data_IF_115450932133
#
_entry.id   IF_115450932133
#
_cell.length_a   1.000
_cell.length_b   1.000
_cell.length_c   1.000
_cell.angle_alpha   90.00
_cell.angle_beta   90.00
_cell.angle_gamma   90.00
#
_symmetry.space_group_name_H-M   'P 1'
#
loop_
_entity.id
_entity.type
_entity.pdbx_description
1 polymer ?
#
# COMPACT_ATOMS: atom_id res chain seq x y z
N UNK A 1 6.41 -16.63 -9.46
CA UNK A 1 4.47 -16.78 -8.89
C UNK A 1 3.92 -17.08 -7.66
N UNK A 2 3.65 -16.05 -6.88
CA UNK A 2 2.68 -15.68 -5.69
C UNK A 2 1.61 -17.67 -5.91
N UNK A 3 2.12 -18.47 -4.71
CA UNK A 3 1.21 -19.39 -4.22
C UNK A 3 0.51 -19.41 -2.62
N UNK A 4 -0.18 -20.61 -2.50
CA UNK A 4 -0.90 -20.42 -1.63
C UNK A 4 -0.37 -21.50 -0.02
N UNK A 5 0.83 -21.56 -0.56
CA UNK A 5 1.54 -22.47 0.35
C UNK A 5 2.03 -21.74 1.70
N UNK A 6 2.30 -20.55 1.62
CA UNK A 6 2.12 -20.12 3.00
C UNK A 6 1.04 -20.21 3.60
N UNK A 7 -0.15 -19.68 3.24
CA UNK A 7 -1.46 -19.14 3.83
C UNK A 7 -1.80 -20.71 4.30
N UNK A 8 -1.84 -22.07 3.46
CA UNK A 8 -2.05 -23.04 3.67
C UNK A 8 -1.50 -23.87 5.09
N UNK A 9 0.09 -23.09 5.07
CA UNK A 9 0.94 -23.89 6.40
C UNK A 9 0.26 -22.99 7.35
N UNK A 10 0.04 -21.84 7.56
CA UNK A 10 -0.51 -21.33 8.64
C UNK A 10 -1.79 -22.17 9.26
N UNK A 11 -2.73 -22.43 8.22
CA UNK A 11 -4.01 -23.24 8.63
C UNK A 11 -3.79 -24.40 9.07
N UNK A 12 -2.64 -24.90 8.66
CA UNK A 12 -2.44 -26.31 9.61
C UNK A 12 -1.45 -25.89 10.58
N UNK A 13 -1.11 -24.88 11.03
CA UNK A 13 -1.17 -24.33 12.26
C UNK A 13 -1.93 -24.08 13.34
N UNK A 14 -3.17 -23.87 12.87
CA UNK A 14 -4.69 -23.90 13.42
C UNK A 14 -4.91 -22.43 13.20
N UNK A 15 -4.10 -21.35 12.19
CA UNK A 15 -5.04 -20.09 11.93
C UNK A 15 -6.04 -20.01 11.07
N UNK A 16 -7.70 -20.20 10.63
CA UNK A 16 -8.58 -20.38 10.36
C UNK A 16 -8.16 -19.43 8.70
N UNK A 17 -8.06 -17.81 8.97
CA UNK A 17 -8.53 -16.59 8.74
C UNK A 17 -7.09 -16.11 8.39
N UNK A 18 -6.38 -16.14 7.56
CA UNK A 18 -4.97 -15.63 7.11
C UNK A 18 -5.38 -14.34 6.14
N UNK A 19 -5.06 -12.73 6.59
CA UNK A 19 -5.18 -11.85 5.30
C UNK A 19 -3.60 -11.72 5.10
N UNK A 20 -3.57 -11.27 4.02
CA UNK A 20 -2.01 -10.90 3.11
C UNK A 20 -2.00 -9.13 3.65
N UNK A 21 -0.92 -8.36 3.40
CA UNK A 21 -1.18 -7.09 3.77
C UNK A 21 0.36 -6.09 2.88
N UNK A 22 0.01 -5.75 2.46
CA UNK A 22 0.85 -4.73 1.35
C UNK A 22 0.74 -3.42 1.69
N UNK A 23 1.86 -2.12 1.14
CA UNK A 23 1.49 -1.04 1.34
C UNK A 23 2.00 -0.59 -0.07
N UNK A 24 1.73 0.75 -0.20
CA UNK A 24 2.21 1.63 -1.17
C UNK A 24 2.31 2.96 -1.44
N UNK A 25 3.62 3.78 -1.71
CA UNK A 25 3.81 5.53 -1.44
C UNK A 25 4.71 5.41 0.24
N UNK A 26 6.16 4.08 0.40
CA UNK A 26 7.22 4.97 1.66
C UNK A 26 7.99 6.05 0.93
N UNK A 27 7.95 5.72 0.24
CA UNK A 27 9.57 6.69 -1.02
C UNK A 27 8.96 7.58 -1.51
N UNK A 28 7.86 8.11 -2.22
CA UNK A 28 7.31 9.61 -3.01
C UNK A 28 7.17 10.61 -1.91
N UNK A 29 8.03 11.64 -2.16
CA UNK A 29 7.68 13.15 -0.88
C UNK A 29 6.62 14.44 -1.18
N UNK A 30 5.43 13.32 -1.96
CA UNK A 30 4.10 13.60 -1.48
C UNK A 30 2.67 12.74 -1.47
N UNK A 31 1.94 12.94 -0.59
CA UNK A 31 0.71 12.42 -0.64
C UNK A 31 0.72 11.54 0.49
N UNK A 32 -0.45 10.50 0.97
CA UNK A 32 -0.38 9.51 1.79
C UNK A 32 0.69 8.08 1.44
N UNK A 33 0.96 7.57 2.60
CA UNK A 33 1.08 5.96 2.58
C UNK A 33 -0.03 5.20 2.14
N UNK A 34 -0.67 4.17 1.33
CA UNK A 34 -1.48 3.22 1.47
C UNK A 34 -1.23 1.92 1.98
N UNK A 35 -1.76 1.03 2.81
CA UNK A 35 -1.97 -0.01 2.98
C UNK A 35 -3.32 -0.94 2.64
N UNK A 36 -3.35 -2.24 2.33
CA UNK A 36 -4.43 -2.98 2.09
C UNK A 36 -3.91 -3.98 2.95
N UNK A 37 -5.28 -5.20 3.22
CA UNK A 37 -5.18 -6.15 3.69
C UNK A 37 -6.18 -7.33 2.54
N UNK A 38 -6.10 -8.27 2.61
CA UNK A 38 -7.09 -8.88 1.78
C UNK A 38 -6.67 -10.20 2.21
N UNK A 39 -7.96 -11.03 2.10
CA UNK A 39 -8.43 -12.37 2.71
C UNK A 39 -8.47 -13.28 1.33
N UNK A 40 -7.95 -13.91 0.21
CA UNK A 40 -8.34 -14.69 -0.62
C UNK A 40 -9.03 -16.36 -0.04
N UNK A 41 -10.12 -16.52 -1.17
CA UNK A 41 -10.78 -18.14 -0.92
C UNK A 41 -9.55 -18.99 -1.17
N UNK A 42 -9.12 -20.01 -0.63
CA UNK A 42 -8.43 -21.00 -1.26
C UNK A 42 -8.57 -21.06 -2.83
N UNK A 43 -7.50 -21.67 -2.88
CA UNK A 43 -7.30 -22.15 -4.32
C UNK A 43 -7.56 -21.30 -5.48
N UNK A 44 -8.16 -19.86 -5.01
CA UNK A 44 -8.79 -19.29 -6.16
C UNK A 44 -7.59 -18.46 -6.64
N UNK A 45 -8.16 -18.76 -8.46
CA UNK A 45 -6.91 -18.94 -9.13
C UNK A 45 -7.33 -17.13 -9.64
N UNK A 46 -5.99 -16.54 -9.91
CA UNK A 46 -6.69 -15.22 -10.39
C UNK A 46 -5.44 -15.15 -11.59
N UNK A 47 -5.98 -15.18 -12.72
CA UNK A 47 -4.38 -15.19 -13.82
C UNK A 47 -3.48 -13.68 -13.65
N UNK A 48 -2.56 -14.31 -13.98
CA UNK A 48 -1.86 -12.72 -14.13
C UNK A 48 -1.17 -12.13 -12.56
N UNK A 49 -2.27 -12.75 -11.38
CA UNK A 49 -1.67 -12.05 -10.74
C UNK A 49 -0.18 -11.84 -9.97
N UNK A 50 0.58 -11.43 -9.60
CA UNK A 50 1.97 -10.84 -9.26
C UNK A 50 2.32 -9.89 -8.91
N UNK A 51 4.17 -9.48 -8.08
CA UNK A 51 4.21 -8.38 -7.62
C UNK A 51 3.41 -6.96 -8.38
N UNK A 52 2.87 -6.09 -8.00
CA UNK A 52 2.26 -5.36 -8.67
C UNK A 52 2.84 -4.04 -9.63
N UNK A 53 4.12 -4.08 -9.43
CA UNK A 53 5.57 -3.53 -10.12
C UNK A 53 5.90 -3.90 -11.23
N UNK A 54 5.59 -5.50 -11.43
CA UNK A 54 6.10 -6.28 -13.20
C UNK A 54 4.60 -6.25 -13.67
N UNK A 55 3.62 -5.41 -13.03
CA UNK A 55 2.24 -5.64 -13.75
C UNK A 55 2.16 -4.03 -14.71
N UNK A 56 1.29 -3.80 -15.82
CA UNK A 56 1.15 -2.38 -16.40
C UNK A 56 0.05 -2.14 -15.94
N UNK A 57 -0.32 -0.82 -15.70
CA UNK A 57 -1.28 -0.07 -14.84
C UNK A 57 -2.93 -0.63 -15.40
N UNK A 58 -3.24 -0.64 -16.58
CA UNK A 58 -4.18 -1.37 -16.75
C UNK A 58 -4.26 -2.96 -16.87
N UNK A 59 -3.68 -3.57 -16.45
CA UNK A 59 -3.63 -4.97 -15.62
C UNK A 59 -4.18 -4.90 -14.43
N UNK A 60 -3.26 -3.85 -13.86
CA UNK A 60 -3.17 -3.60 -12.19
C UNK A 60 -4.82 -3.38 -12.12
N UNK A 61 -4.98 -2.25 -12.50
CA UNK A 61 -7.02 -1.71 -12.78
C UNK A 61 -7.81 -3.07 -12.50
N UNK A 62 -7.82 -3.73 -13.66
CA UNK A 62 -8.48 -5.37 -13.88
C UNK A 62 -8.71 -6.15 -12.92
N UNK A 63 -7.41 -6.33 -12.48
CA UNK A 63 -6.83 -7.06 -10.98
C UNK A 63 -7.91 -6.40 -9.62
N UNK A 64 -7.80 -5.22 -9.58
CA UNK A 64 -7.70 -4.46 -8.37
C UNK A 64 -9.50 -4.96 -8.40
N UNK A 65 -10.10 -4.70 -9.50
CA UNK A 65 -11.69 -5.13 -9.64
C UNK A 65 -12.23 -6.42 -9.57
N UNK A 66 -11.12 -7.44 -9.86
CA UNK A 66 -11.51 -8.84 -9.57
C UNK A 66 -11.07 -9.53 -8.48
N UNK A 67 -10.03 -8.56 -7.90
CA UNK A 67 -9.88 -8.67 -6.53
C UNK A 67 -10.45 -8.45 -5.20
N UNK A 68 -11.28 -7.49 -5.47
CA UNK A 68 -12.88 -6.72 -4.98
C UNK A 68 -13.59 -7.31 -4.85
N UNK A 69 -14.35 -8.39 -5.95
CA UNK A 69 -15.22 -9.01 -6.25
C UNK A 69 -15.21 -10.45 -5.94
N UNK A 70 -14.20 -10.88 -5.83
CA UNK A 70 -13.54 -12.64 -5.52
C UNK A 70 -13.32 -12.68 -3.83
N UNK A 71 -12.41 -11.55 -3.62
CA UNK A 71 -12.12 -11.65 -2.23
C UNK A 71 -13.16 -12.06 -1.24
N UNK A 72 -12.79 -13.14 0.00
CA UNK A 72 -13.50 -13.26 0.94
C UNK A 72 -13.90 -11.73 1.75
N UNK A 73 -12.71 -10.77 1.68
CA UNK A 73 -12.90 -9.41 2.62
C UNK A 73 -11.25 -9.15 2.43
N UNK A 74 -11.42 -7.69 2.33
CA UNK A 74 -10.24 -6.60 1.96
C UNK A 74 -10.56 -5.36 3.22
N UNK A 75 -9.40 -4.51 2.81
CA UNK A 75 -9.45 -3.33 3.87
C UNK A 75 -8.51 -2.65 3.32
N UNK A 76 -8.77 -1.42 2.88
CA UNK A 76 -7.38 -0.40 2.40
C UNK A 76 -7.52 0.78 3.34
N UNK A 77 -6.48 1.16 3.79
CA UNK A 77 -7.04 2.70 4.56
C UNK A 77 -5.22 3.01 4.69
N UNK A 78 -4.96 4.56 5.15
CA UNK A 78 -3.45 5.77 4.43
C UNK A 78 -3.16 6.14 5.76
N UNK A 79 -2.31 6.10 5.63
CA UNK A 79 -1.42 7.15 7.08
C UNK A 79 -1.07 8.18 5.94
N UNK A 80 -1.63 9.18 6.48
CA UNK A 80 -1.69 10.68 6.31
C UNK A 80 -0.79 11.44 5.94
N UNK A 81 -0.45 12.43 5.45
CA UNK A 81 1.02 13.56 5.06
C UNK A 81 1.07 13.88 6.99
N UNK A 82 0.34 14.16 7.50
CA UNK A 82 0.46 14.82 8.67
C UNK A 82 1.34 13.15 9.81
N UNK A 83 0.10 12.39 9.88
CA UNK A 83 0.84 11.63 10.38
C UNK A 83 2.36 11.08 10.03
N UNK A 84 2.67 11.40 8.82
CA UNK A 84 4.11 10.43 8.42
C UNK A 84 5.19 11.55 8.81
N UNK A 85 4.49 12.96 8.64
CA UNK A 85 5.28 14.29 9.10
C UNK A 85 5.58 14.19 10.86
N UNK A 86 4.87 13.86 11.90
CA UNK A 86 4.65 13.78 13.19
C UNK A 86 5.39 12.77 13.52
N UNK A 87 5.00 11.36 12.90
CA UNK A 87 5.79 10.10 13.65
C UNK A 87 6.34 9.64 12.71
N UNK A 88 6.61 9.93 11.70
CA UNK A 88 7.78 9.21 10.47
C UNK A 88 7.06 8.19 9.78
N UNK A 89 7.81 7.90 8.55
CA UNK A 89 7.04 7.39 7.03
C UNK A 89 7.04 5.23 7.79
N UNK A 90 7.55 5.13 8.62
CA UNK A 90 7.72 4.24 9.20
C UNK A 90 6.33 3.61 10.41
N UNK A 91 6.45 4.61 11.23
CA UNK A 91 5.10 4.17 11.88
C UNK A 91 4.09 5.32 11.59
N UNK A 92 3.84 5.55 10.75
CA UNK A 92 2.56 6.04 9.58
C UNK A 92 2.26 5.12 8.62
N UNK A 93 3.04 4.29 8.18
CA UNK A 93 3.07 3.08 7.05
C UNK A 93 2.13 1.28 8.02
N UNK A 94 3.20 1.45 9.58
CA UNK A 94 2.80 0.54 10.28
C UNK A 94 0.87 0.93 10.95
N UNK A 95 1.10 2.16 11.13
CA UNK A 95 -0.75 2.47 11.37
C UNK A 95 -1.54 2.59 10.15
N UNK A 96 -1.20 3.00 9.07
CA UNK A 96 -1.90 2.42 7.84
C UNK A 96 -2.41 0.94 7.62
N UNK A 97 -1.29 -0.35 7.98
CA UNK A 97 -1.27 -1.38 7.77
C UNK A 97 -2.21 -2.23 8.96
N UNK A 98 -2.06 -1.35 9.85
CA UNK A 98 -2.97 -1.78 11.08
C UNK A 98 -4.60 -1.33 10.86
N UNK A 99 -4.78 -0.51 10.31
CA UNK A 99 -6.25 0.04 9.69
C UNK A 99 -6.93 -0.68 8.96
N UNK A 100 -5.74 -0.59 7.88
CA UNK A 100 -6.28 -1.60 6.73
C UNK A 100 -7.05 -3.49 7.47
N UNK A 101 -6.44 -3.60 7.98
CA UNK A 101 -6.63 -4.75 8.77
C UNK A 101 -7.61 -4.91 9.80
N UNK A 102 -8.08 -3.96 10.67
CA UNK A 102 -9.23 -3.24 11.23
C UNK A 102 -10.72 -2.96 9.98
N UNK A 103 -10.18 -2.70 9.00
CA UNK A 103 -11.11 -2.42 8.26
C UNK A 103 -11.54 -3.41 7.36
N UNK A 104 -11.63 -4.59 7.36
CA UNK A 104 -11.60 -5.71 6.72
C UNK A 104 -12.98 -5.84 6.55
N UNK A 105 -13.50 -6.10 5.22
CA UNK A 105 -15.12 -5.87 5.00
C UNK A 105 -15.32 -7.54 3.62
N UNK A 106 -16.49 -7.40 3.79
CA UNK A 106 -16.52 -8.50 2.69
C UNK A 106 -17.18 -7.54 1.39
N UNK A 107 -16.90 -8.30 0.21
CA UNK A 107 -17.41 -7.64 -0.78
C UNK A 107 -19.23 -6.59 -0.92
N UNK A 108 -20.21 -7.35 0.15
CA UNK A 108 -20.84 -6.93 0.45
C UNK A 108 -21.19 -5.91 1.68
N UNK A 109 -20.11 -5.24 2.07
CA UNK A 109 -20.23 -4.45 2.87
C UNK A 109 -19.81 -4.70 4.53
N UNK A 110 -20.12 -6.36 5.00
CA UNK A 110 -20.43 -6.90 5.89
C UNK A 110 -18.66 -6.45 6.63
N UNK A 111 -18.56 -6.62 8.26
CA UNK A 111 -17.48 -6.60 8.87
C UNK A 111 -16.34 -7.84 9.01
N UNK A 112 -15.72 -8.44 8.41
CA UNK A 112 -14.72 -9.26 8.85
C UNK A 112 -13.56 -9.16 9.22
N UNK A 113 -12.81 -10.14 9.96
CA UNK A 113 -11.76 -10.38 10.78
C UNK A 113 -10.75 -11.67 10.22
N UNK A 114 -9.93 -11.59 10.66
CA UNK A 114 -8.39 -12.81 10.50
C UNK A 114 -8.19 -12.57 11.86
N UNK A 115 -7.26 -14.18 11.35
CA UNK A 115 -6.69 -14.61 12.64
C UNK A 115 -5.15 -14.25 12.85
N UNK A 116 -4.63 -14.35 11.88
CA UNK A 116 -3.83 -13.80 11.16
C UNK A 116 -3.25 -12.93 10.15
N UNK A 117 -1.97 -12.10 10.52
CA UNK A 117 -1.48 -11.24 9.21
C UNK A 117 -0.12 -11.27 8.62
N UNK A 118 -0.15 -11.62 7.47
CA UNK A 118 1.26 -12.37 6.36
C UNK A 118 1.44 -10.30 6.26
N UNK A 119 2.55 -10.11 6.57
CA UNK A 119 2.83 -8.41 6.41
C UNK A 119 3.94 -8.49 5.11
N UNK A 120 4.00 -7.82 3.94
CA UNK A 120 5.00 -7.75 3.38
C UNK A 120 6.37 -6.62 3.74
N UNK A 121 7.40 -7.04 3.85
CA UNK A 121 8.62 -6.73 4.39
C UNK A 121 8.98 -7.66 5.55
N UNK A 122 10.09 -7.48 6.07
CA UNK A 122 10.91 -7.25 7.72
C UNK A 122 10.21 -7.04 8.92
N UNK A 123 8.81 -6.60 9.15
CA UNK A 123 8.43 -5.63 10.39
C UNK A 123 7.02 -6.34 10.48
N UNK A 124 6.84 -7.41 11.66
CA UNK A 124 4.81 -7.68 12.46
C UNK A 124 5.34 -7.31 13.68
N UNK A 125 5.57 -6.34 14.10
CA UNK A 125 4.83 -5.66 15.49
C UNK A 125 4.14 -4.60 15.69
N UNK A 126 3.54 -4.78 16.74
CA UNK A 126 2.10 -3.94 16.81
C UNK A 126 0.77 -3.78 16.14
N UNK A 127 1.07 -4.92 16.24
CA UNK A 127 -0.53 -5.44 15.64
C UNK A 127 -1.34 -5.96 16.37
N UNK A 128 -2.99 -5.68 16.63
CA UNK A 128 -3.57 -6.61 17.44
C UNK A 128 -3.90 -8.32 17.50
N UNK A 129 -3.52 -8.56 15.98
CA UNK A 129 -3.71 -9.93 15.75
C UNK A 129 -2.61 -10.35 15.75
N UNK A 130 -1.93 -12.23 15.75
CA UNK A 130 -0.88 -12.05 15.24
C UNK A 130 -0.16 -11.72 14.06
N UNK A 131 1.30 -11.15 13.65
CA UNK A 131 1.36 -11.22 12.62
C UNK A 131 2.58 -11.79 12.08
N UNK A 132 3.12 -11.85 10.72
CA UNK A 132 4.33 -12.60 10.57
C UNK A 132 4.60 -11.41 9.43
N UNK A 133 5.98 -11.20 9.30
CA UNK A 133 7.09 -10.80 8.00
C UNK A 133 7.39 -11.22 7.43
N UNK A 134 7.26 -11.54 5.72
CA UNK A 134 7.53 -12.17 4.84
C UNK A 134 8.05 -11.10 3.87
N UNK A 135 9.38 -11.50 3.63
CA UNK A 135 10.59 -10.36 2.68
C UNK A 135 10.44 -11.24 1.22
N UNK A 136 9.41 -9.75 0.33
CA UNK A 136 9.21 -9.59 -0.72
C UNK A 136 8.23 -10.95 -0.77
N UNK A 137 6.80 -10.83 0.01
CA UNK A 137 5.35 -11.54 0.43
C UNK A 137 4.80 -11.78 -0.96
N UNK A 138 4.95 -10.67 -1.34
CA UNK A 138 4.84 -9.83 -2.95
C UNK A 138 4.54 -10.90 -4.18
N UNK A 139 5.76 -11.69 -4.05
CA UNK A 139 5.66 -12.84 -4.85
C UNK A 139 6.21 -13.77 -4.71
N UNK A 140 5.38 -13.99 -3.29
CA UNK A 140 5.39 -15.21 -2.48
C UNK A 140 4.34 -15.79 -1.72
N UNK A 141 3.39 -15.21 -1.61
CA UNK A 141 1.61 -15.52 -0.97
C UNK A 141 0.58 -14.82 -2.17
N UNK A 142 -0.08 -15.10 -2.38
CA UNK A 142 -1.28 -14.76 -3.13
C UNK A 142 -2.07 -13.52 -2.31
N UNK A 143 -2.52 -13.43 -0.95
CA UNK A 143 -3.23 -13.26 -0.35
C UNK A 143 -2.00 -11.47 -0.51
N UNK A 144 -0.64 -11.58 -0.24
CA UNK A 144 0.32 -10.40 -0.19
C UNK A 144 0.40 -9.72 -1.56
N UNK A 145 0.19 -10.74 -2.06
CA UNK A 145 0.15 -10.15 -4.06
C UNK A 145 -1.16 -9.18 -3.92
N UNK A 146 -2.35 -9.60 -3.95
CA UNK A 146 -3.29 -9.12 -3.65
C UNK A 146 -4.07 -7.87 -3.30
N UNK A 147 -3.10 -7.89 -2.13
CA UNK A 147 -3.08 -6.47 -1.05
C UNK A 147 -2.24 -5.58 -1.86
N UNK A 148 -0.84 -5.79 -2.39
CA UNK A 148 -0.02 -4.85 -3.01
C UNK A 148 -1.20 -4.57 -4.30
N UNK A 149 -1.92 -5.14 -5.03
CA UNK A 149 -2.37 -4.75 -5.66
C UNK A 149 -3.52 -3.74 -5.74
N UNK A 150 -4.27 -3.84 -4.54
CA UNK A 150 -5.47 -3.09 -3.94
C UNK A 150 -4.83 -1.56 -3.62
N UNK A 151 -3.81 -1.76 -2.70
CA UNK A 151 -2.65 -0.44 -2.25
C UNK A 151 -2.57 0.01 -3.28
N UNK A 152 -1.87 -0.57 -4.47
CA UNK A 152 -0.98 0.70 -5.62
C UNK A 152 -2.09 0.84 -6.28
N UNK A 153 -3.39 0.48 -6.64
CA UNK A 153 -3.86 1.10 -7.66
C UNK A 153 -5.16 1.93 -6.76
N UNK A 154 -5.36 2.41 -5.23
CA UNK A 154 -5.85 2.54 -4.74
C UNK A 154 -4.99 4.09 -4.51
N UNK A 155 -3.62 4.00 -4.25
CA UNK A 155 -2.79 5.33 -4.46
C UNK A 155 -2.05 6.17 -5.36
N UNK A 156 -2.73 5.18 -6.75
CA UNK A 156 -2.28 6.16 -7.95
C UNK A 156 -2.58 6.41 -8.23
N UNK A 157 -4.58 6.15 -8.19
CA UNK A 157 -5.90 7.29 -7.89
C UNK A 157 -5.88 8.06 -7.24
N UNK A 158 -5.16 8.33 -5.83
CA UNK A 158 -4.90 9.18 -5.02
C UNK A 158 -4.20 10.42 -5.82
N UNK A 159 -2.78 9.70 -6.05
CA UNK A 159 -1.78 10.58 -7.38
C UNK A 159 -2.66 11.37 -8.07
N UNK A 160 -3.63 10.93 -9.05
CA UNK A 160 -4.18 11.53 -9.83
C UNK A 160 -5.35 12.48 -9.44
N UNK A 161 -5.91 12.36 -8.49
CA UNK A 161 -7.10 13.54 -7.80
C UNK A 161 -5.59 14.31 -7.25
N UNK A 162 -4.67 14.09 -6.32
CA UNK A 162 -3.73 15.09 -6.20
C UNK A 162 -3.55 16.27 -7.16
N UNK A 163 -2.73 15.46 -8.54
CA UNK A 163 -2.66 16.06 -9.80
C UNK A 163 -3.21 17.01 -10.39
N UNK A 164 -4.98 17.08 -10.07
CA UNK A 164 -6.04 17.75 -10.73
C UNK A 164 -6.01 19.07 -9.31
N UNK A 165 -5.82 18.73 -8.88
CA UNK A 165 -5.62 19.96 -7.59
C UNK A 165 -4.48 20.65 -7.57
N UNK A 166 -3.41 20.16 -7.80
CA UNK A 166 -1.43 20.90 -7.96
C UNK A 166 -0.88 20.68 -9.22
N UNK A 167 -1.50 20.89 -10.32
CA UNK A 167 -1.17 20.49 -11.75
C UNK A 167 0.35 20.95 -11.91
N UNK A 168 0.74 21.99 -11.13
CA UNK A 168 2.13 22.29 -11.55
C UNK A 168 3.24 21.56 -10.83
N UNK A 169 2.98 20.28 -10.47
CA UNK A 169 4.34 19.49 -9.77
C UNK A 169 3.86 18.18 -10.86
N UNK A 170 2.85 17.59 -11.47
CA UNK A 170 2.86 17.09 -12.59
C UNK A 170 2.60 15.13 -11.77
N UNK A 171 2.11 15.29 -10.94
CA UNK A 171 2.19 13.98 -9.66
C UNK A 171 1.71 12.72 -10.68
N UNK A 172 0.95 12.92 -11.39
CA UNK A 172 0.19 11.85 -12.22
C UNK A 172 0.60 10.99 -13.06
N UNK A 173 2.25 11.56 -13.64
CA UNK A 173 2.99 11.55 -14.22
C UNK A 173 3.84 10.65 -13.39
N UNK A 174 4.72 10.56 -12.14
CA UNK A 174 5.86 10.41 -11.68
C UNK A 174 5.17 10.07 -10.25
N UNK A 175 3.80 10.09 -9.50
CA UNK A 175 3.26 9.18 -8.66
C UNK A 175 4.10 9.99 -7.18
N UNK A 176 4.64 11.17 -7.23
CA UNK A 176 4.95 11.74 -6.42
C UNK A 176 6.38 11.53 -5.71
N UNK A 177 7.15 10.65 -6.73
CA UNK A 177 8.63 10.12 -6.57
C UNK A 177 9.60 11.71 -6.74
N UNK A 178 10.43 11.45 -6.28
CA UNK A 178 11.83 12.51 -6.36
C UNK A 178 12.40 12.67 -7.59
N UNK A 179 11.32 12.70 -8.80
CA UNK A 179 12.61 12.53 -10.29
C UNK A 179 13.19 14.24 -10.17
N UNK A 180 13.38 14.25 -11.41
CA UNK A 180 13.98 15.31 -11.60
C UNK A 180 13.27 17.13 -11.99
N UNK A 181 11.83 16.21 -12.31
CA UNK A 181 10.71 17.20 -13.06
C UNK A 181 9.91 17.80 -11.69
N UNK A 182 9.93 17.16 -10.62
CA UNK A 182 9.24 17.04 -9.51
C UNK A 182 10.36 17.73 -8.43
N UNK A 183 11.30 17.70 -8.65
CA UNK A 183 12.20 18.22 -7.44
C UNK A 183 12.63 19.94 -8.44
N UNK A 184 12.16 19.64 -9.42
CA UNK A 184 12.69 21.15 -10.70
C UNK A 184 11.11 21.85 -10.03
N UNK A 185 9.75 21.29 -10.28
CA UNK A 185 8.41 21.98 -9.42
C UNK A 185 9.01 22.78 -8.05
N UNK A 186 9.24 21.47 -6.93
CA UNK A 186 9.65 22.05 -5.94
C UNK A 186 10.27 23.25 -5.68
N UNK A 187 11.20 23.28 -6.68
CA UNK A 187 12.10 24.85 -6.28
C UNK A 187 11.48 26.36 -6.77
N UNK A 188 10.78 25.55 -7.88
CA UNK A 188 9.51 26.45 -8.63
C UNK A 188 9.24 27.14 -7.79
N UNK A 189 8.07 26.41 -7.43
CA UNK A 189 6.78 26.27 -6.97
C UNK A 189 6.77 26.36 -5.33
N UNK A 190 7.77 25.71 -4.65
CA UNK A 190 7.64 25.88 -3.52
C UNK A 190 6.99 24.55 -3.20
N UNK A 191 6.75 23.82 -1.91
CA UNK A 191 5.88 22.87 -1.16
C UNK A 191 4.62 22.95 -1.28
N UNK A 192 3.74 22.30 -1.11
CA UNK A 192 2.00 22.29 -1.02
C UNK A 192 2.16 21.53 -0.16
N UNK A 193 0.75 22.28 0.94
CA UNK A 193 0.10 20.67 1.82
C UNK A 193 0.39 19.61 1.68
N UNK A 194 0.33 18.60 0.50
CA UNK A 194 0.52 17.50 0.19
C UNK A 194 2.42 17.06 0.25
N UNK A 195 2.70 17.81 0.75
CA UNK A 195 4.34 17.22 0.76
C UNK A 195 4.68 16.96 1.84
N UNK A 196 5.74 16.04 1.99
CA UNK A 196 6.41 15.34 3.01
C UNK A 196 7.41 16.19 3.86
N UNK A 197 7.45 16.92 4.70
CA UNK A 197 8.11 17.94 5.19
C UNK A 197 9.66 17.21 5.44
N UNK A 198 9.60 16.34 6.09
CA UNK A 198 11.15 15.40 6.30
C UNK A 198 11.80 14.85 5.16
N UNK A 199 10.50 15.21 3.98
CA UNK A 199 11.67 14.05 2.34
C UNK A 199 11.90 15.28 1.98
N UNK A 200 11.21 16.42 1.58
CA UNK A 200 11.90 17.47 1.23
C UNK A 200 12.82 18.68 1.08
N UNK A 201 13.76 18.34 2.36
CA UNK A 201 14.47 19.08 3.32
C UNK A 201 15.57 19.63 2.81
N UNK A 202 16.05 18.77 1.27
CA UNK A 202 16.90 19.30 0.24
C UNK A 202 16.75 20.56 -0.47
N UNK A 203 15.73 20.97 -0.27
CA UNK A 203 15.46 22.79 -0.07
C UNK A 203 15.61 23.53 0.24
N UNK A 204 16.30 23.02 1.83
CA UNK A 204 16.89 24.05 2.60
C UNK A 204 18.09 24.49 2.17
N UNK A 205 18.72 23.27 2.11
CA UNK A 205 20.37 22.70 1.98
C UNK A 205 20.99 23.75 0.91
N UNK A 206 20.25 24.52 0.14
CA UNK A 206 20.81 25.44 -0.83
C UNK A 206 20.72 26.58 -0.69
N UNK A 207 20.58 27.87 0.28
CA UNK A 207 20.64 29.10 0.36
C UNK A 207 21.34 29.90 1.75
N UNK A 208 22.65 28.50 1.36
CA UNK A 208 24.08 29.58 2.08
C UNK A 208 24.40 29.20 0.54
N UNK A 209 24.77 30.63 0.38
CA UNK A 209 25.45 31.54 -0.43
C UNK A 209 25.33 32.73 -0.34
#
# INVERSE_FOLDING_TARGET
MPSYDIERALRDEGYAVVCGVDEAGRGPLCGPVVAAACILPDGLDIPELNDSKKLTPKKRDKLFDLIKEKAVAYGIAEGSVEEINSLNILEADLLAMRRAIDSLHTPDGEPYSADLALIDGNIDRDFQIPARAIVKGDSLSMSIAAASILAKVTRDRMCEEMDKAYPQYGIAKHKGYGTKDHMAALREFGPSPIHRAKFIRFLNEGTHE
#
